data_IF_641615532967
#
_entry.id   IF_641615532967
#
_cell.length_a   1.000
_cell.length_b   1.000
_cell.length_c   1.000
_cell.angle_alpha   90.00
_cell.angle_beta   90.00
_cell.angle_gamma   90.00
#
_symmetry.space_group_name_H-M   'P 1'
#
loop_
_entity.id
_entity.type
_entity.pdbx_description
1 polymer ?
#
# COMPACT_ATOMS: atom_id res chain seq x y z
N UNK A 1 16.62 -7.48 -7.95
CA UNK A 1 17.04 -6.01 -7.07
C UNK A 1 16.36 -4.86 -8.00
N UNK A 2 16.27 -3.89 -6.87
CA UNK A 2 16.03 -2.44 -7.87
C UNK A 2 17.45 -1.68 -7.41
N UNK A 3 17.97 -1.40 -8.11
CA UNK A 3 18.79 0.04 -8.09
C UNK A 3 18.59 1.20 -8.77
N UNK A 4 19.18 2.34 -7.74
CA UNK A 4 18.71 3.61 -7.75
C UNK A 4 20.13 4.54 -8.18
N UNK A 5 20.56 4.81 -8.85
CA UNK A 5 21.45 6.05 -9.49
C UNK A 5 21.56 7.30 -9.43
N UNK A 6 22.50 8.06 -9.33
CA UNK A 6 22.80 9.18 -10.10
C UNK A 6 23.26 9.69 -11.27
N UNK A 7 23.89 8.79 -11.33
CA UNK A 7 24.82 8.34 -12.72
C UNK A 7 24.66 6.99 -13.33
N UNK A 8 24.63 6.96 -14.73
CA UNK A 8 24.45 5.83 -15.17
C UNK A 8 25.65 5.08 -15.25
N UNK A 9 26.78 5.60 -15.29
CA UNK A 9 28.30 5.27 -15.23
C UNK A 9 28.27 3.97 -13.67
N UNK A 10 28.09 5.09 -12.78
CA UNK A 10 28.15 4.32 -11.53
C UNK A 10 26.73 3.42 -11.18
N UNK A 11 25.39 3.22 -12.01
CA UNK A 11 24.96 2.23 -12.40
C UNK A 11 25.42 1.13 -13.01
N UNK A 12 26.15 1.08 -14.10
CA UNK A 12 26.82 -0.21 -14.26
C UNK A 12 27.84 -0.74 -14.14
N UNK A 13 29.03 0.23 -13.48
CA UNK A 13 30.24 0.02 -12.66
C UNK A 13 29.40 -1.16 -11.67
N UNK A 14 28.37 -0.20 -10.83
CA UNK A 14 28.02 -1.58 -9.69
C UNK A 14 27.02 -2.82 -10.33
N UNK A 15 26.80 -3.00 -11.71
CA UNK A 15 26.35 -3.89 -11.95
C UNK A 15 27.14 -4.72 -12.24
N UNK A 16 28.38 -4.34 -13.22
CA UNK A 16 29.83 -5.36 -13.40
C UNK A 16 30.22 -6.25 -12.24
N UNK A 17 30.28 -4.75 -10.97
CA UNK A 17 30.89 -5.51 -9.41
C UNK A 17 30.29 -6.76 -9.25
N UNK A 18 28.77 -6.63 -8.58
CA UNK A 18 27.49 -7.60 -8.61
C UNK A 18 27.57 -8.50 -9.66
N UNK A 19 27.60 -8.54 -10.74
CA UNK A 19 27.92 -9.98 -11.44
C UNK A 19 28.83 -10.62 -11.73
N UNK A 20 30.00 -9.97 -10.59
CA UNK A 20 31.09 -10.97 -10.62
C UNK A 20 30.61 -12.21 -9.40
N UNK A 21 29.88 -12.03 -8.58
CA UNK A 21 29.02 -12.97 -7.48
C UNK A 21 27.45 -13.54 -7.57
N UNK A 22 26.90 -12.61 -8.28
CA UNK A 22 25.75 -12.99 -9.14
C UNK A 22 25.64 -12.56 -10.41
N UNK A 23 24.66 -13.97 -10.88
CA UNK A 23 24.20 -14.01 -12.37
C UNK A 23 22.56 -13.14 -11.74
N UNK A 24 23.05 -11.75 -13.13
CA UNK A 24 22.85 -10.50 -13.46
C UNK A 24 21.83 -10.78 -14.75
N UNK A 25 20.69 -10.75 -14.33
CA UNK A 25 19.58 -10.50 -15.53
C UNK A 25 18.80 -9.23 -15.64
N UNK A 26 18.94 -8.16 -17.14
CA UNK A 26 18.54 -6.56 -16.61
C UNK A 26 16.74 -7.11 -16.82
N UNK A 27 16.15 -6.90 -16.35
CA UNK A 27 14.54 -7.00 -16.86
C UNK A 27 13.65 -5.43 -16.87
N UNK A 28 14.87 -4.51 -17.31
CA UNK A 28 14.37 -3.02 -17.84
C UNK A 28 13.94 -2.11 -16.34
N UNK A 29 12.74 -1.40 -16.89
CA UNK A 29 12.44 -0.09 -15.96
C UNK A 29 11.54 -1.42 -15.20
N UNK A 30 11.29 -0.64 -13.94
CA UNK A 30 10.17 -1.82 -12.91
C UNK A 30 8.96 -1.02 -12.94
N UNK A 31 8.11 -2.27 -13.33
CA UNK A 31 6.82 -1.59 -13.16
C UNK A 31 5.70 -2.37 -12.24
N UNK A 32 6.40 -3.08 -11.41
CA UNK A 32 5.84 -3.25 -9.84
C UNK A 32 7.23 -4.00 -9.04
N UNK A 33 6.91 -3.12 -8.11
CA UNK A 33 7.68 -3.19 -7.08
C UNK A 33 6.77 -3.52 -5.30
N UNK A 34 7.42 -5.24 -4.97
CA UNK A 34 6.85 -5.76 -4.22
C UNK A 34 4.83 -5.53 -3.93
N UNK A 35 4.34 -5.70 -5.39
CA UNK A 35 2.80 -5.01 -5.59
C UNK A 35 2.40 -3.82 -5.42
N UNK A 36 3.22 -2.72 -5.58
CA UNK A 36 3.04 -1.20 -6.24
C UNK A 36 3.11 -1.47 -7.12
N UNK A 37 2.35 -0.99 -7.97
CA UNK A 37 2.40 -0.48 -9.54
C UNK A 37 3.59 1.10 -9.40
N UNK A 38 4.38 1.01 -10.52
CA UNK A 38 5.48 2.09 -10.44
C UNK A 38 4.98 2.22 -12.42
N UNK A 39 4.47 3.45 -12.66
CA UNK A 39 4.13 4.39 -13.43
C UNK A 39 5.32 5.53 -14.05
N UNK A 40 5.92 5.47 -14.58
CA UNK A 40 6.64 6.33 -15.59
C UNK A 40 6.14 7.10 -16.54
N UNK A 41 5.95 8.50 -16.13
CA UNK A 41 5.09 9.26 -17.73
C UNK A 41 6.05 9.67 -17.93
N UNK A 42 6.28 9.43 -19.33
CA UNK A 42 6.95 9.76 -20.65
C UNK A 42 6.66 10.57 -21.49
N UNK A 43 5.60 10.86 -21.41
CA UNK A 43 5.03 11.78 -21.88
C UNK A 43 5.70 13.63 -22.06
N UNK A 44 5.66 14.14 -20.69
CA UNK A 44 6.22 15.28 -20.53
C UNK A 44 8.03 15.71 -20.79
N UNK A 45 8.62 14.93 -21.86
CA UNK A 45 9.88 14.76 -22.59
C UNK A 45 10.17 16.38 -23.07
N UNK A 46 9.43 17.43 -23.32
CA UNK A 46 9.13 19.00 -24.14
C UNK A 46 9.62 19.66 -22.61
N UNK A 47 9.85 19.26 -21.47
CA UNK A 47 9.90 20.57 -20.38
C UNK A 47 11.03 19.18 -19.65
N UNK A 48 12.37 19.63 -20.07
CA UNK A 48 13.09 19.17 -18.90
C UNK A 48 12.87 20.19 -17.59
N UNK A 49 12.58 18.94 -16.72
CA UNK A 49 13.46 19.36 -15.50
C UNK A 49 12.52 17.80 -14.43
N UNK A 50 11.93 17.14 -14.65
CA UNK A 50 10.87 16.05 -13.88
C UNK A 50 10.38 14.71 -14.47
N UNK A 51 11.40 13.87 -13.96
CA UNK A 51 10.49 12.46 -14.45
C UNK A 51 9.56 12.18 -13.56
N UNK A 52 8.30 12.18 -13.58
CA UNK A 52 7.36 12.16 -12.86
C UNK A 52 7.07 10.24 -12.52
N UNK A 53 7.41 10.00 -11.48
CA UNK A 53 7.38 8.74 -11.39
C UNK A 53 6.03 8.58 -10.14
N UNK A 54 4.47 8.31 -10.77
CA UNK A 54 3.79 8.05 -9.79
C UNK A 54 3.61 6.18 -9.53
N UNK A 55 3.44 5.86 -7.97
CA UNK A 55 2.78 4.48 -7.34
C UNK A 55 0.99 4.60 -7.51
N UNK A 56 1.11 3.44 -7.79
CA UNK A 56 -0.50 2.75 -7.88
C UNK A 56 -0.39 1.20 -7.07
N UNK A 57 -0.88 1.03 -5.90
CA UNK A 57 -1.84 -0.15 -5.11
C UNK A 57 -3.52 -0.43 -5.32
N UNK A 58 -3.96 -0.19 -6.36
CA UNK A 58 -5.17 -0.34 -6.81
C UNK A 58 -5.69 -2.16 -6.45
N UNK A 59 -4.60 -2.87 -7.47
CA UNK A 59 -4.64 -4.37 -7.84
C UNK A 59 -4.99 -5.04 -5.81
N UNK A 60 -3.90 -4.31 -5.45
CA UNK A 60 -3.72 -4.85 -3.65
C UNK A 60 -5.10 -4.52 -3.02
N UNK A 61 -5.69 -3.62 -3.29
CA UNK A 61 -6.82 -2.98 -2.50
C UNK A 61 -8.14 -3.55 -3.30
N UNK A 62 -8.23 -4.18 -4.29
CA UNK A 62 -8.92 -4.85 -4.73
C UNK A 62 -8.90 -7.02 -4.03
N UNK A 63 -8.28 -6.74 -4.22
CA UNK A 63 -7.83 -7.97 -3.58
C UNK A 63 -7.66 -8.27 -2.15
N UNK A 64 -7.48 -7.04 -0.82
CA UNK A 64 -8.25 -6.66 0.17
C UNK A 64 -9.56 -6.87 0.54
N UNK A 65 -9.92 -5.98 -0.59
CA UNK A 65 -11.78 -6.02 -0.34
C UNK A 65 -12.05 -7.39 -0.63
N UNK A 66 -11.97 -8.40 -1.87
CA UNK A 66 -12.21 -9.81 -2.12
C UNK A 66 -12.08 -10.23 -1.36
N UNK A 67 -11.13 -10.39 -0.82
CA UNK A 67 -10.25 -11.56 0.65
C UNK A 67 -11.36 -11.39 1.95
N UNK A 68 -11.86 -10.40 2.32
CA UNK A 68 -12.74 -9.82 3.29
C UNK A 68 -14.06 -9.98 3.11
N UNK A 69 -14.75 -9.93 1.82
CA UNK A 69 -16.02 -10.02 1.36
C UNK A 69 -16.73 -8.78 1.15
N UNK A 70 -15.62 -7.44 1.36
CA UNK A 70 -15.91 -6.16 0.98
C UNK A 70 -15.94 -5.38 -0.52
N UNK A 71 -16.26 -6.07 -1.31
CA UNK A 71 -16.41 -5.77 -2.57
C UNK A 71 -17.39 -4.71 -2.73
N UNK A 72 -19.02 -4.73 -2.26
CA UNK A 72 -20.19 -3.96 -2.43
C UNK A 72 -19.70 -2.81 -1.63
N UNK A 73 -18.67 -2.35 -0.59
CA UNK A 73 -18.52 -1.69 0.45
C UNK A 73 -18.44 -0.24 -0.24
N UNK A 74 -19.66 0.78 0.43
CA UNK A 74 -19.21 2.20 -0.77
C UNK A 74 -18.21 2.80 0.28
N UNK A 75 -17.50 3.78 -0.70
CA UNK A 75 -16.73 4.78 -0.75
C UNK A 75 -16.88 5.67 0.60
N UNK A 76 -16.10 6.13 1.17
CA UNK A 76 -16.26 7.08 2.32
C UNK A 76 -15.06 7.86 2.14
N UNK A 77 -15.24 9.21 2.18
CA UNK A 77 -14.20 10.35 2.22
C UNK A 77 -13.36 10.32 3.61
N UNK A 78 -14.00 9.93 4.79
CA UNK A 78 -13.73 10.29 6.18
C UNK A 78 -13.47 8.65 6.53
N UNK A 79 -12.53 7.91 7.08
CA UNK A 79 -11.76 6.65 7.08
C UNK A 79 -12.28 5.90 8.51
N UNK A 80 -12.45 7.37 8.87
CA UNK A 80 -13.29 7.14 10.70
C UNK A 80 -14.00 8.46 10.97
N UNK A 81 -15.26 7.82 11.91
CA UNK A 81 -16.39 9.19 11.99
C UNK A 81 -16.06 8.59 13.66
N UNK A 82 -15.74 10.28 14.14
CA UNK A 82 -15.67 9.87 15.46
C UNK A 82 -16.58 10.07 16.36
N UNK A 83 -17.51 10.41 15.36
CA UNK A 83 -19.42 10.67 16.23
C UNK A 83 -19.93 8.96 16.41
N UNK A 84 -19.77 8.01 15.88
CA UNK A 84 -19.94 6.82 15.55
C UNK A 84 -19.10 5.81 16.72
N UNK A 85 -18.20 6.25 17.24
CA UNK A 85 -17.01 5.69 18.10
C UNK A 85 -18.01 5.50 18.87
N UNK A 86 -18.27 6.57 19.98
CA UNK A 86 -18.81 6.48 20.93
C UNK A 86 -20.62 5.52 21.63
N UNK A 87 -20.96 5.78 20.10
CA UNK A 87 -22.23 4.96 20.00
C UNK A 87 -21.97 3.43 19.97
N UNK A 88 -20.83 2.79 19.77
CA UNK A 88 -20.31 1.50 19.39
C UNK A 88 -19.49 0.85 19.98
N UNK A 89 -19.02 1.50 21.37
CA UNK A 89 -18.36 1.12 22.64
C UNK A 89 -19.78 1.25 23.56
N UNK A 90 -20.29 1.78 23.79
CA UNK A 90 -21.76 1.91 24.27
C UNK A 90 -22.49 0.33 24.10
N UNK A 91 -22.90 0.11 22.77
CA UNK A 91 -23.48 -0.97 22.53
C UNK A 91 -22.68 -1.79 22.28
N UNK A 92 -21.32 -2.34 22.41
CA UNK A 92 -20.70 -3.43 22.67
C UNK A 92 -20.74 -3.68 24.05
N UNK A 93 -20.64 -2.47 25.15
CA UNK A 93 -21.01 -3.39 26.64
C UNK A 93 -22.22 -3.85 26.85
N UNK A 94 -23.57 -3.12 26.53
CA UNK A 94 -24.89 -3.48 26.54
C UNK A 94 -25.23 -4.59 25.58
N UNK A 95 -24.52 -5.44 24.29
CA UNK A 95 -24.65 -6.17 23.71
C UNK A 95 -23.98 -7.52 24.00
N UNK A 96 -24.23 -8.88 24.51
CA UNK A 96 -23.98 -10.39 24.16
C UNK A 96 -23.81 -10.68 22.85
N UNK A 97 -23.90 -9.14 21.92
CA UNK A 97 -24.37 -9.55 20.63
C UNK A 97 -22.65 -9.05 19.49
N UNK A 98 -21.73 -9.77 20.13
CA UNK A 98 -20.67 -9.84 19.47
C UNK A 98 -20.57 -10.32 18.32
N UNK A 99 -22.31 -10.99 17.77
CA UNK A 99 -22.12 -12.25 17.10
C UNK A 99 -22.11 -11.72 15.53
N UNK A 100 -21.59 -10.68 14.94
CA UNK A 100 -21.76 -10.33 13.16
C UNK A 100 -20.95 -9.32 13.54
N UNK A 101 -19.29 -10.03 14.47
CA UNK A 101 -18.64 -9.27 13.29
C UNK A 101 -17.98 -11.29 12.38
N UNK A 102 -17.90 -10.97 11.22
CA UNK A 102 -17.42 -12.10 10.19
C UNK A 102 -15.93 -12.15 10.59
N UNK A 103 -15.80 -13.40 11.42
CA UNK A 103 -14.61 -13.98 11.28
C UNK A 103 -13.42 -13.85 10.50
N UNK A 104 -13.11 -12.44 10.55
CA UNK A 104 -12.26 -11.65 9.69
C UNK A 104 -11.07 -11.83 10.76
N UNK A 105 -9.57 -12.10 10.50
CA UNK A 105 -9.03 -12.38 10.68
C UNK A 105 -8.30 -10.82 11.18
N UNK A 106 -8.39 -10.58 12.26
CA UNK A 106 -8.16 -8.95 12.70
C UNK A 106 -7.17 -8.69 12.42
N UNK A 107 -6.18 -9.44 12.72
CA UNK A 107 -4.45 -9.53 12.83
C UNK A 107 -3.77 -9.49 11.67
N UNK A 108 -4.72 -10.29 10.36
CA UNK A 108 -4.53 -10.28 8.67
C UNK A 108 -4.57 -9.05 8.15
N UNK A 109 -6.14 -8.63 8.59
CA UNK A 109 -6.60 -7.10 7.74
C UNK A 109 -5.66 -6.30 8.26
N UNK A 110 -5.37 -6.20 9.31
CA UNK A 110 -4.80 -5.30 10.02
C UNK A 110 -2.84 -5.09 9.54
N UNK A 111 -2.21 -6.02 9.23
CA UNK A 111 -1.45 -6.02 8.56
C UNK A 111 -1.08 -5.69 6.95
N UNK A 112 -2.37 -5.81 6.42
CA UNK A 112 -2.87 -5.45 4.96
C UNK A 112 -3.01 -3.85 4.89
N UNK A 113 -3.49 -3.57 5.64
CA UNK A 113 -3.94 -1.85 5.88
C UNK A 113 -2.74 -1.31 6.19
N UNK A 114 -2.09 -1.51 7.21
CA UNK A 114 -0.38 -0.95 7.12
C UNK A 114 0.44 -0.92 6.08
N UNK A 115 0.69 -2.38 5.04
CA UNK A 115 1.12 -2.09 3.82
C UNK A 115 0.66 -0.94 2.97
N UNK A 116 -0.71 -0.89 3.27
CA UNK A 116 -1.52 0.38 2.05
C UNK A 116 -1.23 1.81 2.59
N UNK A 117 -1.13 1.75 4.35
CA UNK A 117 -0.83 2.79 4.79
C UNK A 117 0.55 3.95 4.70
N UNK A 118 1.65 2.30 4.65
CA UNK A 118 2.89 2.77 4.00
C UNK A 118 3.60 2.66 2.33
N UNK A 119 2.51 2.61 1.55
CA UNK A 119 2.89 1.99 -0.02
C UNK A 119 1.99 3.72 -0.12
N UNK A 120 0.69 4.11 -0.76
CA UNK A 120 -0.19 4.98 -1.17
C UNK A 120 -0.77 5.28 -0.46
N UNK A 121 -1.67 5.03 0.66
CA UNK A 121 -3.17 5.59 1.28
C UNK A 121 -2.73 6.02 2.78
N UNK A 122 -1.92 7.08 2.84
CA UNK A 122 -1.39 7.79 4.03
C UNK A 122 -2.82 8.67 5.00
N UNK A 123 -3.50 8.43 3.69
CA UNK A 123 -4.82 9.05 4.23
C UNK A 123 -5.88 8.11 5.27
N UNK A 124 -5.70 6.83 5.46
CA UNK A 124 -6.16 5.89 6.70
C UNK A 124 -4.95 5.45 7.57
N UNK A 125 -4.14 6.35 7.49
CA UNK A 125 -3.04 5.96 8.44
C UNK A 125 -3.47 6.21 10.39
N UNK A 126 -4.11 7.22 10.37
CA UNK A 126 -5.04 7.69 11.67
C UNK A 126 -5.85 6.68 11.99
N UNK A 127 -6.92 5.97 10.87
CA UNK A 127 -7.66 4.98 11.57
C UNK A 127 -7.15 3.50 11.69
N UNK A 128 -6.00 3.68 11.46
CA UNK A 128 -5.58 1.97 10.75
C UNK A 128 -4.52 2.33 12.73
N UNK A 129 -3.57 3.08 12.91
CA UNK A 129 -2.73 3.03 13.71
C UNK A 129 -3.75 3.51 14.96
N UNK A 130 -4.35 4.66 15.19
CA UNK A 130 -5.59 4.72 16.36
C UNK A 130 -5.71 3.38 16.94
N UNK A 131 -6.18 2.14 16.53
CA UNK A 131 -6.75 1.08 17.27
C UNK A 131 -5.12 0.17 17.52
N UNK A 132 -4.01 0.12 17.33
CA UNK A 132 -2.80 -0.50 17.68
C UNK A 132 -2.22 -0.16 19.17
N UNK A 133 -2.45 1.18 19.53
CA UNK A 133 -1.66 1.60 20.14
C UNK A 133 -2.77 1.18 21.70
N UNK A 134 -2.94 0.21 22.09
CA UNK A 134 -3.69 -0.12 23.49
C UNK A 134 -3.44 -1.64 23.59
#
# INVERSE_FOLDING_TARGET
MLMFATNDQLLKNAIDDLGKYVDLKDLGEPRYILGIQVNHDKKEQKIKREQKITLNQRKQIDDILKTFHMEDCKAVKTPMDVSQWKQSLARATESKQATNCPDVPYQSLMGHLMYLVQGTRPDIAFATNYRLWW
#
